data_IF_795092099061
#
_entry.id   IF_795092099061
#
_cell.length_a   1.000
_cell.length_b   1.000
_cell.length_c   1.000
_cell.angle_alpha   90.00
_cell.angle_beta   90.00
_cell.angle_gamma   90.00
#
_symmetry.space_group_name_H-M   'P 1'
#
loop_
_entity.id
_entity.type
_entity.pdbx_description
1 polymer ?
#
# COMPACT_ATOMS: atom_id res chain seq x y z
N UNK A 1 43.32 23.23 -14.76
CA UNK A 1 41.64 23.82 -14.80
C UNK A 1 40.56 22.70 -15.62
N UNK A 2 41.29 21.61 -16.33
CA UNK A 2 40.88 20.76 -17.77
C UNK A 2 39.99 19.17 -17.01
N UNK A 3 40.96 19.40 -15.90
CA UNK A 3 40.22 17.70 -14.78
C UNK A 3 39.30 18.72 -13.60
N UNK A 4 39.54 19.44 -13.24
CA UNK A 4 38.51 20.08 -12.20
C UNK A 4 37.25 20.27 -12.32
N UNK A 5 36.78 20.86 -14.07
CA UNK A 5 35.31 20.61 -14.30
C UNK A 5 34.35 19.51 -14.27
N UNK A 6 35.42 18.30 -14.93
CA UNK A 6 35.06 16.68 -14.93
C UNK A 6 34.82 16.17 -13.59
N UNK A 7 35.69 16.35 -12.20
CA UNK A 7 35.26 15.78 -11.09
C UNK A 7 34.11 16.96 -10.67
N UNK A 8 33.84 18.02 -10.57
CA UNK A 8 32.72 18.62 -10.20
C UNK A 8 31.09 17.92 -11.57
N UNK A 9 31.28 17.45 -12.05
CA UNK A 9 30.10 16.84 -12.76
C UNK A 9 29.91 15.88 -12.36
N UNK A 10 30.67 14.82 -12.10
CA UNK A 10 30.86 13.62 -11.25
C UNK A 10 29.60 13.48 -10.29
N UNK A 11 30.40 14.87 -9.44
CA UNK A 11 29.88 15.25 -7.93
C UNK A 11 28.16 15.32 -7.92
N UNK A 12 27.89 15.90 -8.90
CA UNK A 12 26.86 16.37 -9.10
C UNK A 12 25.38 16.08 -9.42
N UNK A 13 26.38 14.54 -10.46
CA UNK A 13 24.98 13.72 -10.96
C UNK A 13 25.01 12.49 -9.96
N UNK A 14 26.17 12.46 -9.34
CA UNK A 14 26.06 11.62 -8.79
C UNK A 14 25.22 11.17 -7.28
N UNK A 15 24.13 11.55 -7.27
CA UNK A 15 23.37 11.75 -6.02
C UNK A 15 21.53 11.81 -6.00
N UNK A 16 21.40 10.74 -7.43
CA UNK A 16 20.04 10.73 -7.37
C UNK A 16 19.93 8.81 -7.01
N UNK A 17 20.16 8.78 -5.60
CA UNK A 17 19.52 7.53 -5.26
C UNK A 17 18.32 7.82 -4.88
N UNK A 18 17.50 7.16 -5.84
CA UNK A 18 15.95 7.07 -5.31
C UNK A 18 15.95 6.03 -4.05
N UNK A 19 15.83 6.72 -2.90
CA UNK A 19 15.70 5.89 -1.87
C UNK A 19 14.22 5.36 -1.94
N UNK A 20 13.38 4.60 -2.33
CA UNK A 20 12.13 4.16 -2.30
C UNK A 20 11.44 4.29 -0.68
N UNK A 21 10.85 4.91 -0.47
CA UNK A 21 10.34 4.63 0.97
C UNK A 21 9.57 4.12 1.45
N UNK A 22 10.42 2.96 2.59
CA UNK A 22 10.04 1.44 2.96
C UNK A 22 8.17 2.38 3.01
N UNK A 23 6.91 1.76 2.10
CA UNK A 23 5.64 1.47 2.64
C UNK A 23 5.69 0.84 3.80
N UNK A 24 6.10 1.36 4.92
CA UNK A 24 5.59 0.24 6.39
C UNK A 24 4.26 0.49 6.80
N UNK A 25 3.42 0.32 5.75
CA UNK A 25 1.77 -0.21 5.67
C UNK A 25 1.75 -1.92 6.00
N UNK A 26 2.46 -2.41 7.28
CA UNK A 26 2.50 -3.78 8.42
C UNK A 26 0.79 -4.19 8.34
N UNK A 27 -0.13 -4.92 7.69
CA UNK A 27 -0.99 -4.90 7.62
C UNK A 27 -1.20 -6.47 8.75
N UNK A 28 0.12 -6.82 9.34
CA UNK A 28 0.76 -7.43 10.18
C UNK A 28 0.26 -6.58 11.82
N UNK A 29 -0.42 -6.78 12.68
CA UNK A 29 0.43 -6.55 14.05
C UNK A 29 1.48 -6.69 14.47
N UNK A 30 2.43 -5.80 15.19
CA UNK A 30 3.68 -6.41 15.44
C UNK A 30 3.75 -7.63 16.52
N UNK A 31 2.79 -7.68 16.72
CA UNK A 31 2.70 -8.98 17.90
C UNK A 31 1.51 -10.55 17.49
N UNK A 32 1.36 -9.86 16.52
CA UNK A 32 1.07 -11.02 15.61
C UNK A 32 1.53 -11.97 14.48
N UNK A 33 1.84 -13.87 15.33
CA UNK A 33 2.88 -14.70 14.83
C UNK A 33 1.70 -15.87 14.07
N UNK A 34 0.65 -15.66 13.92
CA UNK A 34 -0.17 -16.83 13.15
C UNK A 34 -0.76 -16.57 11.79
N UNK A 35 -1.11 -15.54 11.74
CA UNK A 35 -1.36 -15.38 10.43
C UNK A 35 0.10 -14.64 9.45
N UNK A 36 0.00 -16.39 7.98
CA UNK A 36 0.97 -15.65 7.29
C UNK A 36 0.62 -15.32 5.80
N UNK A 37 -0.66 -15.66 5.24
CA UNK A 37 -1.40 -14.61 4.07
C UNK A 37 -2.21 -13.75 4.24
N UNK A 38 -2.47 -12.39 4.65
CA UNK A 38 -3.29 -11.55 5.21
C UNK A 38 -3.32 -10.67 3.56
N UNK A 39 -4.71 -10.42 3.28
CA UNK A 39 -4.51 -9.61 2.23
C UNK A 39 -5.78 -8.62 2.74
N UNK A 40 -5.49 -6.99 2.39
CA UNK A 40 -6.54 -5.99 2.67
C UNK A 40 -7.38 -5.82 1.62
N UNK A 41 -8.46 -5.93 1.66
CA UNK A 41 -9.64 -5.58 0.79
C UNK A 41 -10.31 -3.86 0.09
N UNK A 42 -10.12 -3.69 2.02
CA UNK A 42 -10.74 -1.97 2.15
C UNK A 42 -9.40 -1.35 2.50
N UNK A 43 -9.94 0.40 2.28
CA UNK A 43 -8.91 1.14 2.80
C UNK A 43 -9.57 2.57 3.79
N UNK A 44 -11.07 2.66 3.65
CA UNK A 44 -11.50 3.32 4.23
C UNK A 44 -11.98 3.39 5.62
N UNK A 45 -11.75 2.59 6.16
CA UNK A 45 -12.17 2.07 7.66
C UNK A 45 -14.04 1.91 7.84
N UNK A 46 -14.65 2.23 6.88
CA UNK A 46 -16.41 1.83 7.24
C UNK A 46 -16.50 0.40 7.48
N UNK A 47 -17.68 0.47 8.03
CA UNK A 47 -18.18 -0.59 8.52
C UNK A 47 -18.18 -1.87 7.97
N UNK A 48 -17.70 -3.44 7.53
CA UNK A 48 -17.23 -4.21 6.97
C UNK A 48 -18.34 -5.24 7.25
N UNK A 49 -19.24 -5.47 6.74
CA UNK A 49 -19.91 -6.86 6.81
C UNK A 49 -19.50 -7.53 5.29
N UNK A 50 -18.74 -9.17 5.40
CA UNK A 50 -18.66 -9.70 4.34
C UNK A 50 -19.24 -10.87 4.67
N UNK A 51 -19.19 -11.93 3.61
CA UNK A 51 -19.32 -12.81 3.68
C UNK A 51 -18.76 -14.14 2.46
N UNK A 52 -18.31 -15.29 2.89
CA UNK A 52 -17.79 -15.86 1.85
C UNK A 52 -18.77 -17.36 1.33
N UNK A 53 -18.56 -17.20 0.38
CA UNK A 53 -19.71 -18.28 -1.08
C UNK A 53 -19.33 -19.78 0.40
N UNK A 54 -20.33 -20.50 -0.08
CA UNK A 54 -20.51 -21.74 0.47
C UNK A 54 -19.37 -22.42 0.07
N UNK A 55 -18.46 -22.91 -0.81
CA UNK A 55 -17.31 -23.32 -1.32
C UNK A 55 -16.31 -22.41 -1.00
N UNK A 56 -16.39 -21.62 -0.51
CA UNK A 56 -15.01 -20.21 0.05
C UNK A 56 -14.31 -19.80 -1.82
N UNK A 57 -14.88 -20.10 -2.43
CA UNK A 57 -14.34 -18.81 -3.94
C UNK A 57 -14.44 -17.60 -4.15
N UNK A 58 -15.82 -17.06 -3.88
CA UNK A 58 -16.20 -15.46 -3.89
C UNK A 58 -16.54 -14.94 -2.36
N UNK A 59 -16.57 -13.99 -2.40
CA UNK A 59 -16.09 -12.94 -1.36
C UNK A 59 -17.33 -11.48 -1.95
N UNK A 60 -18.54 -11.53 -1.31
CA UNK A 60 -19.59 -10.50 -1.34
C UNK A 60 -18.82 -9.55 0.38
N UNK A 61 -18.82 -8.44 0.10
CA UNK A 61 -18.44 -7.57 0.85
C UNK A 61 -19.05 -5.75 0.75
N UNK A 62 -19.20 -5.17 1.76
CA UNK A 62 -19.83 -3.49 1.80
C UNK A 62 -18.56 -3.08 1.13
N UNK A 63 -18.99 -2.00 0.50
CA UNK A 63 -18.17 -1.08 -0.56
C UNK A 63 -18.70 0.08 -0.52
N UNK A 64 -18.19 1.03 0.42
CA UNK A 64 -18.12 2.48 0.03
C UNK A 64 -17.44 3.24 -0.68
N UNK A 65 -18.11 4.42 -1.34
CA UNK A 65 -16.86 5.15 -2.49
C UNK A 65 -17.22 6.21 -2.99
N UNK A 66 -16.82 7.44 -1.80
CA UNK A 66 -17.49 8.68 -2.15
C UNK A 66 -16.90 9.32 -3.09
N UNK A 67 -16.03 8.91 -3.80
CA UNK A 67 -15.67 9.45 -5.13
C UNK A 67 -16.07 8.99 -6.74
N UNK A 68 -17.04 7.81 -6.31
CA UNK A 68 -17.95 6.87 -7.44
C UNK A 68 -19.15 7.75 -6.76
N UNK A 69 -19.68 8.49 -5.96
CA UNK A 69 -20.86 8.92 -5.73
C UNK A 69 -21.95 7.24 -4.71
N UNK A 70 -20.85 6.34 -4.35
CA UNK A 70 -21.28 4.88 -3.72
C UNK A 70 -21.49 5.63 -2.12
N UNK A 71 -22.60 5.57 -1.84
CA UNK A 71 -22.46 5.62 -0.05
C UNK A 71 -22.94 4.60 0.47
N UNK A 72 -22.62 5.11 2.25
CA UNK A 72 -22.66 3.71 3.10
C UNK A 72 -24.00 3.94 2.50
N UNK A 73 -25.22 2.61 3.07
CA UNK A 73 -26.26 1.84 2.72
C UNK A 73 -27.15 1.51 4.02
N UNK A 74 -25.99 2.02 5.38
CA UNK A 74 -26.53 1.31 6.51
C UNK A 74 -27.56 1.96 7.64
#
# INVERSE_FOLDING_TARGET
MRYSFILLVILFFGQNTLKAQPLNDSIHFNGESHFANIRQLTFGGDNAEAYFSYDGKYLIYQYTNQAKGINCDQ
#
